data_IF_513344752056
#
_entry.id   IF_513344752056
#
_cell.length_a   1.000
_cell.length_b   1.000
_cell.length_c   1.000
_cell.angle_alpha   90.00
_cell.angle_beta   90.00
_cell.angle_gamma   90.00
#
_symmetry.space_group_name_H-M   'P 1'
#
loop_
_entity.id
_entity.type
_entity.pdbx_description
1 polymer ?
#
# COMPACT_ATOMS: atom_id res chain seq x y z
N UNK A 1 -4.70 -10.65 3.85
CA UNK A 1 -5.11 -11.91 3.10
C UNK A 1 -5.90 -11.54 2.12
N UNK A 2 -7.10 -11.42 2.65
CA UNK A 2 -8.48 -11.32 2.17
C UNK A 2 -8.84 -10.35 0.74
N UNK A 3 -8.44 -8.98 0.73
CA UNK A 3 -8.76 -8.18 0.46
C UNK A 3 -8.12 -8.49 -1.06
N UNK A 4 -6.97 -9.42 -1.23
CA UNK A 4 -6.06 -10.05 -2.39
C UNK A 4 -7.13 -10.89 -2.80
N UNK A 5 -7.59 -11.83 -1.78
CA UNK A 5 -8.36 -12.46 -2.27
C UNK A 5 -10.08 -12.51 -2.83
N UNK A 6 -10.37 -11.10 -2.45
CA UNK A 6 -11.65 -10.81 -3.62
C UNK A 6 -11.05 -10.48 -5.12
N UNK A 7 -9.73 -9.80 -5.33
CA UNK A 7 -9.60 -9.41 -6.56
C UNK A 7 -9.21 -10.54 -7.32
N UNK A 8 -8.60 -12.00 -6.62
CA UNK A 8 -8.32 -13.51 -6.98
C UNK A 8 -9.26 -14.08 -7.25
N UNK A 9 -10.25 -13.51 -6.41
CA UNK A 9 -11.84 -14.57 -6.66
C UNK A 9 -12.30 -13.56 -8.02
N UNK A 10 -12.35 -12.41 -8.51
CA UNK A 10 -13.05 -11.67 -9.47
C UNK A 10 -12.33 -12.25 -10.96
N UNK A 11 -10.94 -12.43 -10.60
CA UNK A 11 -9.79 -12.61 -12.21
C UNK A 11 -10.48 -14.76 -11.95
N UNK A 12 -10.79 -15.44 -10.79
CA UNK A 12 -10.77 -16.68 -11.00
C UNK A 12 -12.21 -16.96 -11.75
N UNK A 13 -13.27 -16.35 -11.70
CA UNK A 13 -14.73 -16.21 -11.96
C UNK A 13 -14.15 -16.27 -13.94
N UNK A 14 -13.05 -15.31 -14.00
CA UNK A 14 -13.14 -15.30 -15.61
C UNK A 14 -12.65 -16.51 -16.01
N UNK A 15 -11.88 -17.17 -15.10
CA UNK A 15 -11.11 -18.45 -15.44
C UNK A 15 -11.41 -19.54 -15.00
N UNK A 16 -12.54 -19.80 -14.51
CA UNK A 16 -13.61 -20.93 -13.94
C UNK A 16 -13.66 -21.86 -15.19
N UNK A 17 -13.91 -21.70 -16.34
CA UNK A 17 -14.03 -22.65 -17.41
C UNK A 17 -13.12 -23.66 -17.78
N UNK A 18 -11.81 -22.82 -16.92
CA UNK A 18 -10.43 -23.39 -16.91
C UNK A 18 -10.07 -24.63 -15.54
N UNK A 19 -11.04 -24.70 -14.26
CA UNK A 19 -11.02 -24.84 -13.72
C UNK A 19 -11.33 -27.05 -13.58
N UNK A 20 -12.11 -27.06 -14.72
CA UNK A 20 -12.52 -28.45 -15.15
C UNK A 20 -11.33 -29.12 -15.66
N UNK A 21 -10.38 -28.72 -16.26
CA UNK A 21 -8.94 -28.78 -16.94
C UNK A 21 -7.62 -29.02 -16.36
N UNK A 22 -7.51 -28.40 -14.96
CA UNK A 22 -6.27 -27.73 -14.88
C UNK A 22 -6.42 -28.13 -12.91
N UNK A 23 -7.44 -27.81 -12.77
CA UNK A 23 -7.90 -27.82 -11.05
C UNK A 23 -7.94 -26.76 -10.12
N UNK A 24 -8.85 -26.63 -9.12
CA UNK A 24 -8.79 -25.12 -8.75
C UNK A 24 -7.56 -24.81 -7.91
N UNK A 25 -6.58 -25.59 -7.39
CA UNK A 25 -5.39 -24.81 -6.91
C UNK A 25 -4.42 -24.47 -8.17
N UNK A 26 -4.57 -24.85 -9.43
CA UNK A 26 -3.61 -24.33 -10.32
C UNK A 26 -4.47 -23.04 -11.18
N UNK A 27 -5.64 -23.25 -11.13
CA UNK A 27 -6.39 -21.38 -10.96
C UNK A 27 -6.12 -20.72 -10.31
N UNK A 28 -6.46 -20.78 -9.07
CA UNK A 28 -5.94 -19.69 -8.17
C UNK A 28 -4.15 -19.57 -8.43
N UNK A 29 -3.40 -20.46 -8.69
CA UNK A 29 -2.26 -20.05 -8.99
C UNK A 29 -2.00 -19.14 -10.50
N UNK A 30 -2.69 -19.62 -10.96
CA UNK A 30 -2.36 -18.89 -12.97
C UNK A 30 -3.22 -17.46 -12.36
N UNK A 31 -4.32 -17.02 -12.00
CA UNK A 31 -4.91 -15.95 -11.15
C UNK A 31 -3.95 -15.24 -10.66
N UNK A 32 -3.47 -15.22 -9.61
CA UNK A 32 -2.74 -14.82 -8.64
C UNK A 32 -1.14 -14.25 -9.63
N UNK A 33 -0.75 -14.89 -10.72
CA UNK A 33 0.83 -14.95 -11.28
C UNK A 33 0.15 -13.79 -12.01
N UNK A 34 -0.94 -14.00 -12.95
CA UNK A 34 -1.48 -13.08 -13.75
C UNK A 34 -1.86 -11.37 -13.18
N UNK A 35 -2.38 -11.76 -11.84
CA UNK A 35 -2.62 -10.08 -11.28
C UNK A 35 -1.39 -9.87 -10.85
N UNK A 36 -0.13 -10.34 -10.10
CA UNK A 36 1.08 -9.59 -10.07
C UNK A 36 1.40 -9.12 -11.42
N UNK A 37 1.61 -9.87 -12.46
CA UNK A 37 2.71 -9.88 -13.26
C UNK A 37 1.97 -8.46 -14.23
N UNK A 38 0.46 -8.14 -13.91
CA UNK A 38 -0.32 -6.87 -14.53
C UNK A 38 0.18 -5.88 -13.52
N UNK A 39 0.11 -6.28 -12.49
CA UNK A 39 0.25 -5.41 -11.25
C UNK A 39 1.73 -4.72 -11.47
N UNK A 40 2.70 -5.49 -11.72
CA UNK A 40 4.25 -5.27 -11.88
C UNK A 40 4.10 -4.47 -13.26
N UNK A 41 3.51 -4.41 -14.35
CA UNK A 41 3.48 -3.65 -15.70
C UNK A 41 3.20 -2.52 -15.11
N UNK A 42 1.99 -2.37 -14.85
CA UNK A 42 1.32 -0.81 -14.14
C UNK A 42 2.26 -0.44 -13.09
N UNK A 43 2.34 -1.08 -12.50
CA UNK A 43 3.33 -0.05 -11.34
C UNK A 43 4.77 0.18 -12.51
N UNK A 44 5.87 -0.68 -13.12
CA UNK A 44 6.06 0.21 -14.04
C UNK A 44 6.21 1.34 -15.19
N UNK A 45 4.69 1.26 -15.44
CA UNK A 45 4.33 2.80 -16.27
C UNK A 45 3.83 3.85 -15.05
N UNK A 46 3.83 3.49 -13.79
CA UNK A 46 3.67 4.57 -12.77
C UNK A 46 5.01 5.54 -12.48
N UNK A 47 5.80 4.32 -12.32
CA UNK A 47 7.27 4.74 -11.97
C UNK A 47 7.91 5.87 -13.16
N UNK A 48 7.37 5.05 -14.30
CA UNK A 48 8.33 5.87 -15.69
C UNK A 48 7.17 7.83 -15.69
N UNK A 49 6.21 7.29 -15.30
CA UNK A 49 5.37 8.79 -15.29
C UNK A 49 5.96 9.34 -14.44
N UNK A 50 5.70 9.31 -12.77
CA UNK A 50 6.60 9.91 -11.89
C UNK A 50 7.80 10.36 -11.58
N UNK A 51 8.79 9.51 -12.79
CA UNK A 51 10.46 10.20 -13.04
C UNK A 51 9.89 11.01 -13.88
N UNK A 52 9.49 10.94 -14.83
CA UNK A 52 9.57 12.11 -15.59
C UNK A 52 8.79 13.09 -15.04
N UNK A 53 7.91 13.63 -14.16
CA UNK A 53 8.03 14.61 -13.58
C UNK A 53 8.71 15.00 -12.79
N UNK A 54 9.23 13.81 -11.92
CA UNK A 54 10.62 14.15 -11.07
C UNK A 54 11.80 14.76 -11.48
N UNK A 55 12.43 13.83 -12.49
CA UNK A 55 13.52 14.04 -13.16
C UNK A 55 13.77 15.60 -14.23
N UNK A 56 12.40 15.39 -14.72
CA UNK A 56 12.02 16.58 -16.11
C UNK A 56 12.97 16.13 -17.34
N UNK A 57 13.43 15.13 -17.48
CA UNK A 57 13.98 14.15 -18.45
C UNK A 57 13.42 12.68 -18.86
N UNK A 58 12.80 12.42 -19.84
CA UNK A 58 12.43 11.77 -20.30
C UNK A 58 13.17 10.80 -20.57
N UNK A 59 14.23 10.29 -21.32
CA UNK A 59 15.30 9.74 -21.32
C UNK A 59 15.96 8.94 -20.02
N UNK A 60 16.33 9.98 -19.09
CA UNK A 60 16.50 9.26 -17.79
C UNK A 60 15.58 8.57 -17.21
N UNK A 61 14.09 9.27 -17.20
CA UNK A 61 13.29 8.22 -16.50
C UNK A 61 12.79 7.18 -17.65
N UNK A 62 13.07 6.81 -18.13
CA UNK A 62 13.22 5.29 -19.31
C UNK A 62 14.20 4.83 -18.64
N UNK A 63 15.54 5.16 -18.43
CA UNK A 63 16.57 3.97 -18.22
C UNK A 63 16.10 3.84 -16.62
N UNK A 64 15.67 4.82 -16.04
CA UNK A 64 15.12 4.28 -14.52
C UNK A 64 14.32 3.65 -14.63
N UNK A 65 13.15 3.42 -15.27
CA UNK A 65 12.24 2.43 -15.70
C UNK A 65 12.76 1.31 -15.87
N UNK A 66 14.03 1.14 -16.79
CA UNK A 66 14.17 -0.11 -17.20
C UNK A 66 15.01 -0.74 -15.94
N UNK A 67 15.71 -0.42 -15.16
CA UNK A 67 16.08 -0.16 -14.01
C UNK A 67 15.60 -1.08 -13.19
N UNK A 68 14.27 -0.60 -12.93
CA UNK A 68 13.31 -0.35 -11.89
C UNK A 68 13.11 -2.59 -12.15
N UNK A 69 12.93 -2.47 -13.78
CA UNK A 69 12.18 -3.71 -14.54
C UNK A 69 13.70 -4.54 -14.34
N UNK A 70 14.45 -4.66 -14.34
CA UNK A 70 15.67 -5.20 -14.33
C UNK A 70 16.49 -5.74 -13.34
N UNK A 71 15.29 -5.11 -12.03
CA UNK A 71 16.60 -5.14 -10.36
C UNK A 71 16.70 -6.59 -10.05
N UNK A 72 17.47 -7.25 -9.32
CA UNK A 72 17.61 -8.57 -8.78
C UNK A 72 16.51 -8.48 -7.77
N UNK A 73 16.15 -7.97 -7.16
CA UNK A 73 14.44 -8.27 -6.56
C UNK A 73 13.00 -8.32 -7.32
N UNK A 74 13.31 -8.33 -8.61
CA UNK A 74 12.14 -8.48 -9.63
C UNK A 74 11.74 -9.75 -9.53
N UNK A 75 12.49 -10.80 -8.98
CA UNK A 75 11.31 -12.21 -8.69
C UNK A 75 10.62 -12.02 -7.68
N UNK A 76 10.70 -11.10 -6.84
CA UNK A 76 9.20 -10.88 -5.74
C UNK A 76 7.97 -10.12 -6.75
N UNK A 77 8.35 -9.55 -7.89
CA UNK A 77 7.92 -9.42 -9.00
C UNK A 77 7.14 -9.91 -9.51
N UNK A 78 7.38 -11.01 -10.07
CA UNK A 78 7.19 -11.90 -10.87
C UNK A 78 6.69 -12.93 -10.74
N UNK A 79 7.03 -13.53 -9.47
CA UNK A 79 6.39 -14.87 -8.81
C UNK A 79 4.85 -14.16 -7.62
N UNK A 80 4.11 -15.28 -6.91
CA UNK A 80 3.20 -14.87 -6.52
C UNK A 80 3.41 -13.80 -5.00
N UNK A 81 3.73 -13.24 -5.08
CA UNK A 81 3.70 -12.19 -3.66
C UNK A 81 3.01 -10.59 -3.65
N UNK A 82 2.77 -10.40 -2.61
CA UNK A 82 2.02 -8.94 -2.90
C UNK A 82 3.01 -7.72 -3.21
N UNK A 83 4.54 -7.82 -3.45
CA UNK A 83 4.66 -6.40 -3.73
C UNK A 83 4.67 -5.85 -4.96
N UNK A 84 4.26 -6.56 -6.05
CA UNK A 84 3.69 -5.69 -7.52
C UNK A 84 2.66 -5.05 -7.05
N UNK A 85 1.51 -5.90 -6.41
CA UNK A 85 0.62 -4.93 -6.10
C UNK A 85 0.49 -3.95 -4.94
N UNK A 86 1.68 -3.83 -4.11
CA UNK A 86 1.97 -2.35 -3.10
C UNK A 86 2.88 -1.64 -4.09
N UNK A 87 3.44 -1.93 -4.87
CA UNK A 87 4.21 -1.31 -5.56
C UNK A 87 3.18 -0.53 -6.69
N UNK A 88 2.21 -0.95 -7.69
CA UNK A 88 1.36 -0.61 -8.46
C UNK A 88 0.68 0.85 -7.29
N UNK A 89 0.54 0.02 -6.26
CA UNK A 89 -0.68 0.74 -5.63
C UNK A 89 0.04 2.35 -4.74
N UNK A 90 1.33 2.25 -4.43
CA UNK A 90 1.93 3.01 -4.09
C UNK A 90 2.59 3.92 -4.72
N UNK A 91 3.44 3.35 -5.73
CA UNK A 91 3.57 4.48 -7.28
C UNK A 91 2.32 5.33 -7.94
N UNK A 92 1.67 4.31 -7.73
CA UNK A 92 0.27 5.34 -8.34
C UNK A 92 -0.70 6.46 -7.02
N UNK A 93 -0.66 5.50 -6.09
CA UNK A 93 -0.63 6.64 -5.03
C UNK A 93 0.08 7.91 -5.17
N UNK A 94 1.90 7.98 -4.89
CA UNK A 94 2.57 9.18 -5.72
C UNK A 94 1.72 9.72 -6.76
N UNK A 95 1.49 9.01 -7.79
CA UNK A 95 1.60 10.10 -9.24
C UNK A 95 0.36 10.52 -9.42
N UNK A 96 -0.94 9.86 -8.63
CA UNK A 96 -1.83 10.86 -8.41
C UNK A 96 -1.72 11.76 -7.29
N UNK A 97 -0.69 11.74 -6.24
CA UNK A 97 -0.73 13.31 -4.92
C UNK A 97 -0.15 13.76 -5.56
N UNK A 98 0.84 13.92 -6.59
CA UNK A 98 1.43 14.68 -7.54
C UNK A 98 0.77 15.65 -8.73
N UNK A 99 -0.27 14.92 -9.03
CA UNK A 99 -1.05 15.25 -10.01
C UNK A 99 -2.43 16.11 -9.98
N UNK A 100 -2.26 16.42 -8.20
CA UNK A 100 -3.25 17.36 -7.52
C UNK A 100 -4.31 16.70 -6.81
N UNK A 101 -4.81 14.78 -7.29
CA UNK A 101 -6.04 14.29 -6.94
C UNK A 101 -5.65 13.37 -5.48
N UNK A 102 -5.93 13.94 -4.40
CA UNK A 102 -5.06 13.71 -3.48
C UNK A 102 -6.14 13.11 -2.32
N UNK A 103 -7.52 13.06 -2.65
CA UNK A 103 -8.20 11.92 -2.64
C UNK A 103 -7.88 10.18 -3.02
N UNK A 104 -7.84 10.13 -4.43
CA UNK A 104 -7.31 9.25 -5.18
C UNK A 104 -6.16 8.51 -4.22
N UNK A 105 -5.23 9.55 -4.12
CA UNK A 105 -4.07 9.17 -3.83
C UNK A 105 -4.12 8.93 -2.15
N UNK A 106 -4.93 9.35 -1.69
CA UNK A 106 -5.29 8.59 -0.37
C UNK A 106 -5.65 7.33 -0.22
N UNK A 107 -6.58 6.82 -1.03
CA UNK A 107 -6.98 5.70 -1.30
C UNK A 107 -6.25 4.68 -1.36
N UNK A 108 -5.53 4.97 -2.72
CA UNK A 108 -4.39 4.09 -2.80
C UNK A 108 -3.25 3.73 -1.65
N UNK A 109 -2.90 4.49 -1.09
CA UNK A 109 -2.33 4.54 0.06
C UNK A 109 -2.68 4.03 0.78
N UNK A 110 -3.81 3.82 0.98
CA UNK A 110 -4.42 3.06 2.78
C UNK A 110 -4.66 1.64 1.61
N UNK A 111 -5.20 1.14 0.58
CA UNK A 111 -5.16 0.23 -0.40
C UNK A 111 -3.73 -0.75 -0.23
N UNK A 112 -2.55 0.60 -0.35
CA UNK A 112 -0.73 -0.26 -0.17
C UNK A 112 -0.78 -0.85 0.86
N UNK A 113 -1.84 -0.40 2.17
CA UNK A 113 -1.27 -0.94 3.75
C UNK A 113 -2.24 -1.54 3.93
N UNK A 114 -3.12 -2.42 2.81
CA UNK A 114 -4.16 -3.81 3.22
C UNK A 114 -3.22 -4.99 2.26
N UNK A 115 -1.91 -4.35 1.26
CA UNK A 115 -1.36 -5.23 0.45
C UNK A 115 0.02 -5.24 1.29
N UNK A 116 0.30 -4.88 2.23
CA UNK A 116 1.73 -4.95 3.29
C UNK A 116 1.57 -3.57 4.23
N UNK A 117 1.91 -4.52 5.82
CA UNK A 117 1.96 -3.29 6.50
C UNK A 117 2.97 -1.63 6.18
N UNK A 118 3.90 -2.03 5.29
CA UNK A 118 4.69 -1.19 5.35
C UNK A 118 3.95 0.23 4.42
N UNK A 119 3.26 0.17 3.65
CA UNK A 119 2.59 1.20 3.02
C UNK A 119 1.81 2.30 4.55
N UNK A 120 1.96 2.29 5.74
CA UNK A 120 1.29 2.92 6.33
C UNK A 120 2.50 4.25 6.44
N UNK A 121 3.91 3.47 6.27
CA UNK A 121 4.76 4.87 6.24
C UNK A 121 4.31 5.90 4.74
N UNK A 122 3.57 5.42 3.41
CA UNK A 122 3.27 6.11 2.67
C UNK A 122 2.15 7.38 3.20
N UNK A 123 1.43 7.51 3.91
CA UNK A 123 1.35 8.37 4.77
C UNK A 123 2.49 9.83 5.11
N UNK A 124 3.83 9.42 5.26
CA UNK A 124 4.99 10.68 5.36
C UNK A 124 4.40 11.08 3.83
N UNK A 125 3.97 10.70 2.69
CA UNK A 125 3.90 11.95 1.53
C UNK A 125 2.76 12.61 1.67
N UNK A 126 1.78 12.21 2.09
CA UNK A 126 0.96 13.16 2.67
C UNK A 126 0.90 13.91 3.44
N UNK A 127 2.00 13.45 4.95
CA UNK A 127 2.24 14.62 5.67
C UNK A 127 3.00 15.84 4.82
N UNK A 128 3.85 15.37 4.43
CA UNK A 128 5.33 16.08 3.90
C UNK A 128 3.95 17.14 2.82
N UNK A 129 3.38 16.73 1.47
CA UNK A 129 2.70 17.77 1.44
C UNK A 129 1.54 19.05 1.89
N UNK A 130 0.86 17.86 2.93
CA UNK A 130 0.25 18.70 4.00
C UNK A 130 0.77 20.23 4.65
N UNK A 131 2.71 19.46 4.85
CA UNK A 131 2.89 20.74 5.43
C UNK A 131 3.72 21.71 4.47
N UNK A 132 3.90 21.58 3.72
CA UNK A 132 4.19 22.12 2.33
C UNK A 132 2.95 23.32 2.25
N UNK A 133 2.42 22.64 1.94
CA UNK A 133 0.45 23.25 1.49
C UNK A 133 0.62 24.78 2.66
N UNK A 134 0.56 24.06 3.79
CA UNK A 134 0.70 24.84 5.12
C UNK A 134 1.46 25.99 5.25
N UNK A 135 2.82 25.59 4.69
CA UNK A 135 4.00 26.79 4.70
C UNK A 135 3.37 27.83 3.96
N UNK A 136 3.10 27.44 2.85
CA UNK A 136 2.67 27.97 1.97
C UNK A 136 1.75 28.85 1.75
N UNK A 137 1.09 28.49 2.26
CA UNK A 137 -0.59 29.50 2.98
C UNK A 137 0.02 29.95 4.12
N UNK A 138 0.60 29.92 5.28
CA UNK A 138 0.84 30.45 6.35
C UNK A 138 1.89 31.88 5.50
N UNK A 139 3.26 31.66 5.10
CA UNK A 139 3.96 32.28 4.56
C UNK A 139 3.92 33.13 3.41
N UNK A 140 3.54 32.58 2.77
CA UNK A 140 3.36 33.05 1.10
C UNK A 140 2.12 33.65 0.98
N UNK A 141 0.89 33.62 1.54
CA UNK A 141 -0.51 33.71 1.31
C UNK A 141 -1.05 34.81 2.58
N UNK A 142 -0.48 34.80 3.59
CA UNK A 142 -0.62 35.19 5.17
C UNK A 142 -2.40 34.44 5.02
N UNK A 143 -2.64 33.68 4.83
CA UNK A 143 -3.99 33.61 5.23
C UNK A 143 -4.10 32.24 6.11
N UNK A 144 -4.02 32.83 7.46
CA UNK A 144 -4.21 31.74 8.36
C UNK A 144 -5.27 30.84 8.62
N UNK A 145 -6.62 31.37 8.50
CA UNK A 145 -7.72 30.92 8.17
C UNK A 145 -7.45 29.23 7.49
N UNK A 146 -7.03 29.36 6.19
CA UNK A 146 -6.78 28.70 5.23
C UNK A 146 -6.19 27.72 5.13
N UNK A 147 -4.61 27.97 6.24
CA UNK A 147 -3.36 26.80 6.80
C UNK A 147 -3.92 25.67 7.50
N UNK A 148 -4.80 26.49 8.53
CA UNK A 148 -5.67 25.79 9.31
C UNK A 148 -6.76 24.43 8.75
N UNK A 149 -7.39 24.82 7.62
CA UNK A 149 -8.14 23.89 6.73
C UNK A 149 -7.05 22.99 6.42
N UNK A 150 -6.46 23.90 5.75
CA UNK A 150 -5.21 22.97 5.15
C UNK A 150 -4.88 21.48 5.86
N UNK A 151 -4.55 21.88 7.33
CA UNK A 151 -3.77 20.96 8.10
C UNK A 151 -4.90 20.33 8.52
N UNK A 152 -6.05 20.40 8.62
CA UNK A 152 -7.33 19.40 9.55
C UNK A 152 -7.39 18.83 7.91
N UNK A 153 -7.79 18.68 7.00
CA UNK A 153 -7.39 18.24 5.77
C UNK A 153 -6.88 17.02 5.41
N UNK A 154 -5.30 18.02 5.66
CA UNK A 154 -4.14 16.66 5.87
C UNK A 154 -4.09 15.60 6.66
N UNK A 155 -4.62 16.18 7.87
CA UNK A 155 -4.59 15.15 9.13
C UNK A 155 -5.61 14.20 9.36
N UNK A 156 -6.92 14.55 8.28
CA UNK A 156 -7.92 13.55 8.35
C UNK A 156 -7.70 12.45 7.07
N UNK A 157 -6.88 13.04 5.91
CA UNK A 157 -6.51 12.41 5.13
C UNK A 157 -5.10 11.25 5.62
N UNK A 158 -4.29 11.80 6.54
CA UNK A 158 -3.12 10.85 7.32
C UNK A 158 -3.78 10.03 8.34
N UNK A 159 -4.74 10.17 8.66
CA UNK A 159 -5.66 9.30 9.46
C UNK A 159 -6.58 7.68 8.80
N UNK A 160 -7.21 8.55 7.44
CA UNK A 160 -7.64 7.74 6.90
C UNK A 160 -6.79 6.43 6.52
N UNK A 161 -5.22 6.79 6.18
CA UNK A 161 -4.19 6.01 5.65
C UNK A 161 -4.03 5.15 6.48
N UNK A 162 -3.81 5.57 8.30
CA UNK A 162 -4.03 4.14 8.83
C UNK A 162 -4.67 3.18 9.22
N UNK A 163 -6.18 3.41 8.92
CA UNK A 163 -7.25 2.86 9.03
C UNK A 163 -7.04 1.06 8.47
N UNK A 164 -6.48 0.80 7.34
CA UNK A 164 -6.12 -0.43 7.04
C UNK A 164 -5.24 -0.99 8.48
N UNK A 165 -4.31 -0.40 9.10
CA UNK A 165 -2.88 -1.31 9.62
C UNK A 165 -4.00 -1.36 11.26
N UNK A 166 -4.38 0.01 11.50
CA UNK A 166 -5.35 -0.06 12.63
C UNK A 166 -6.07 -0.95 12.53
N UNK A 167 -6.94 -1.51 11.91
CA UNK A 167 -8.27 -2.65 11.80
C UNK A 167 -7.08 -3.92 11.62
N UNK A 168 -6.15 -4.26 10.87
CA UNK A 168 -5.47 -5.70 10.86
C UNK A 168 -4.66 -5.55 12.19
N UNK A 169 -4.18 -4.79 13.21
CA UNK A 169 -4.08 -4.82 14.24
C UNK A 169 -4.90 -5.53 15.18
N UNK A 170 -6.43 -4.90 15.35
CA UNK A 170 -7.39 -5.13 15.82
C UNK A 170 -8.06 -6.20 15.57
N UNK A 171 -8.01 -6.63 14.31
CA UNK A 171 -8.19 -8.01 13.69
C UNK A 171 -7.66 -9.55 14.30
N UNK A 172 -6.13 -9.00 13.99
CA UNK A 172 -5.06 -10.24 15.08
C UNK A 172 -5.27 -10.32 16.52
N UNK A 173 -5.62 -9.00 17.26
CA UNK A 173 -5.83 -8.77 18.57
C UNK A 173 -7.11 -10.04 18.61
N UNK A 174 -8.04 -9.63 18.07
CA UNK A 174 -9.54 -10.46 18.34
C UNK A 174 -9.70 -11.67 17.57
N UNK A 175 -8.66 -12.00 16.86
CA UNK A 175 -9.05 -13.77 16.60
C UNK A 175 -7.69 -14.55 17.76
N UNK A 176 -6.62 -14.01 18.25
CA UNK A 176 -5.72 -14.26 19.24
C UNK A 176 -5.46 -14.26 20.55
N UNK A 177 -6.01 -12.79 21.09
CA UNK A 177 -6.07 -12.56 22.19
C UNK A 177 -7.40 -12.45 23.21
N UNK A 178 -8.33 -12.70 21.99
CA UNK A 178 -10.10 -12.45 22.37
C UNK A 178 -10.21 -13.80 22.86
N UNK A 179 -11.03 -14.33 24.26
CA UNK A 179 -11.66 -15.01 24.73
C UNK A 179 -10.53 -15.99 25.64
N UNK A 180 -9.32 -15.88 25.38
CA UNK A 180 -8.68 -16.25 25.96
C UNK A 180 -8.32 -15.97 27.32
N UNK A 181 -7.66 -17.29 28.60
CA UNK A 181 -7.40 -16.54 29.78
C UNK A 181 -6.07 -16.07 29.94
N UNK A 182 -5.69 -14.85 31.06
CA UNK A 182 -4.22 -14.34 31.26
C UNK A 182 -3.40 -15.16 31.11
N UNK A 183 -3.39 -16.05 31.19
CA UNK A 183 -1.95 -17.55 31.27
C UNK A 183 -1.66 -17.79 30.40
N UNK A 184 -2.73 -18.12 29.51
CA UNK A 184 -2.60 -18.57 27.74
C UNK A 184 -2.68 -17.79 26.93
N UNK A 185 -2.41 -16.13 27.12
CA UNK A 185 -2.21 -15.34 26.27
C UNK A 185 -1.00 -15.18 25.90
N UNK A 186 -0.44 -14.80 24.74
CA UNK A 186 0.73 -14.37 24.33
C UNK A 186 1.07 -13.49 24.92
N UNK A 187 2.71 -13.06 24.93
CA UNK A 187 3.16 -11.85 25.60
C UNK A 187 2.80 -10.46 24.99
N UNK A 188 2.82 -10.31 23.93
CA UNK A 188 2.44 -8.78 23.18
C UNK A 188 0.97 -8.85 23.25
N UNK A 189 -0.14 -9.78 24.01
CA UNK A 189 -1.62 -9.55 24.07
C UNK A 189 -1.64 -8.29 25.26
N UNK A 190 -0.59 -9.31 26.01
CA UNK A 190 -0.27 -8.34 27.50
C UNK A 190 0.36 -6.81 27.76
N UNK A 191 0.92 -6.39 26.37
CA UNK A 191 1.37 -5.37 26.34
C UNK A 191 0.84 -3.91 26.82
N UNK A 192 1.42 -2.93 26.65
CA UNK A 192 0.35 -1.80 27.22
C UNK A 192 -0.53 -1.04 25.97
N UNK A 193 0.36 -1.76 24.44
CA UNK A 193 -0.07 -1.25 23.70
C UNK A 193 0.00 -2.76 22.34
N UNK A 194 -0.85 -3.56 22.32
CA UNK A 194 -1.18 -4.98 21.44
C UNK A 194 -0.48 -5.10 20.30
N UNK A 195 0.97 -4.71 20.09
CA UNK A 195 1.29 -4.96 18.42
C UNK A 195 1.89 -6.11 18.06
N UNK A 196 1.24 -6.65 17.48
CA UNK A 196 1.29 -7.88 16.61
C UNK A 196 1.97 -7.87 15.56
N UNK A 197 2.76 -6.66 15.11
CA UNK A 197 3.48 -6.37 14.00
C UNK A 197 4.92 -6.50 14.62
N UNK A 198 4.93 -5.38 15.92
CA UNK A 198 6.08 -5.29 16.38
C UNK A 198 6.91 -6.41 16.91
N UNK A 199 5.73 -7.45 17.87
CA UNK A 199 6.31 -8.48 18.55
C UNK A 199 6.75 -9.34 16.83
N UNK A 200 6.10 -9.82 16.13
CA UNK A 200 6.52 -10.57 15.30
C UNK A 200 8.25 -10.42 14.74
N UNK A 201 8.32 -8.78 13.99
CA UNK A 201 9.62 -8.37 13.83
C UNK A 201 10.01 -8.29 14.72
N UNK A 202 10.24 -8.37 16.05
CA UNK A 202 11.45 -8.58 17.01
C UNK A 202 11.50 -10.12 17.42
N UNK A 203 10.89 -10.62 17.17
CA UNK A 203 11.08 -12.06 17.39
C UNK A 203 11.57 -13.16 16.46
N UNK A 204 11.57 -12.84 15.56
CA UNK A 204 11.18 -13.83 14.07
C UNK A 204 12.48 -12.98 12.99
N UNK A 205 13.05 -11.72 12.79
CA UNK A 205 13.77 -11.30 12.44
C UNK A 205 15.20 -10.84 13.36
#
# INVERSE_FOLDING_TARGET
>A
MRFCLCFLLALSFFLVPLVSVIGHRAVLALAGYLVNNVAFVLAAVYFYRVSVIILKDPEAAFQASILFCFNPASIFYSSLYTESLYALLSLGGLYYLISGASNVAVLLFALSGCARSNGVLNAGYLCFQTLHQAYDAVFLKKRACSAVKVLIVGALRCICSFIPFIAFQAYGYYNICHGHSLDEMRPWCKAKIPLLYSYIQSHYC
#
